data_IF_898342609101
#
_entry.id   IF_898342609101
#
_cell.length_a   1.000
_cell.length_b   1.000
_cell.length_c   1.000
_cell.angle_alpha   90.00
_cell.angle_beta   90.00
_cell.angle_gamma   90.00
#
_symmetry.space_group_name_H-M   'P 1'
#
loop_
_entity.id
_entity.type
_entity.pdbx_description
1 polymer ?
#
# COMPACT_ATOMS: atom_id res chain seq x y z
N UNK A 1 25.19 -3.17 2.33
CA UNK A 1 25.00 -1.79 1.05
C UNK A 1 24.57 -1.07 1.83
N UNK A 2 24.18 -0.40 2.55
CA UNK A 2 22.82 0.18 3.17
C UNK A 2 23.49 1.86 3.69
N UNK A 3 24.63 2.29 3.64
CA UNK A 3 24.88 3.68 3.94
C UNK A 3 25.06 4.77 2.91
N UNK A 4 24.74 4.09 1.63
CA UNK A 4 24.98 5.67 0.37
C UNK A 4 23.73 6.49 0.53
N UNK A 5 23.99 7.83 0.37
CA UNK A 5 22.96 9.00 0.59
C UNK A 5 22.80 8.76 -0.74
N UNK A 6 21.17 8.95 -0.41
CA UNK A 6 20.13 8.61 -1.56
C UNK A 6 19.23 7.13 -1.58
N UNK A 7 19.62 6.14 -0.51
CA UNK A 7 18.99 4.91 -1.03
C UNK A 7 17.52 5.09 0.02
N UNK A 8 16.22 5.21 -0.38
CA UNK A 8 15.02 5.63 0.17
C UNK A 8 14.42 3.86 0.77
N UNK A 9 14.92 3.28 0.41
CA UNK A 9 13.87 1.81 0.53
C UNK A 9 13.61 1.04 -0.71
N UNK A 10 12.53 -0.14 0.04
CA UNK A 10 12.76 -1.31 -1.06
C UNK A 10 11.07 -1.08 -1.24
N UNK A 11 10.37 -1.52 -2.67
CA UNK A 11 8.91 -1.84 -2.85
C UNK A 11 8.74 -3.27 -2.55
N UNK A 12 8.69 -3.99 -2.25
CA UNK A 12 7.69 -5.24 -2.24
C UNK A 12 6.66 -5.62 -3.26
N UNK A 13 6.45 -6.52 -3.70
CA UNK A 13 5.60 -6.99 -5.30
C UNK A 13 5.38 -8.58 -4.90
N UNK A 14 4.07 -8.53 -4.88
CA UNK A 14 3.56 -10.39 -4.87
C UNK A 14 2.70 -10.15 -5.59
N UNK A 15 2.59 -11.32 -6.88
CA UNK A 15 1.42 -10.82 -7.80
C UNK A 15 2.36 -11.48 -8.82
N UNK A 16 1.62 -11.78 -9.89
CA UNK A 16 1.81 -12.27 -11.73
C UNK A 16 2.44 -10.93 -12.29
N UNK A 17 3.41 -11.61 -13.32
CA UNK A 17 4.70 -10.36 -14.08
C UNK A 17 3.22 -9.36 -14.11
N UNK A 18 4.17 -7.94 -13.88
CA UNK A 18 3.90 -6.81 -13.90
C UNK A 18 4.67 -5.67 -14.67
N UNK A 19 4.11 -4.43 -14.75
CA UNK A 19 4.80 -3.07 -15.04
C UNK A 19 4.32 -2.12 -13.72
N UNK A 20 5.65 -1.54 -13.01
CA UNK A 20 5.14 -0.84 -12.21
C UNK A 20 5.30 0.82 -12.74
N UNK A 21 4.62 1.48 -12.48
CA UNK A 21 4.47 3.09 -12.96
C UNK A 21 4.90 3.72 -11.61
N UNK A 22 5.55 4.78 -11.86
CA UNK A 22 5.74 5.74 -10.79
C UNK A 22 5.07 7.37 -10.86
N UNK A 23 3.75 7.43 -10.07
CA UNK A 23 3.50 8.57 -10.65
C UNK A 23 3.65 9.85 -9.82
N UNK A 24 3.47 10.91 -9.92
CA UNK A 24 3.81 11.74 -8.61
C UNK A 24 2.07 12.55 -8.29
N UNK A 25 1.61 11.92 -7.34
CA UNK A 25 0.50 12.27 -6.49
C UNK A 25 0.38 13.25 -5.44
N UNK A 26 1.59 13.84 -4.88
CA UNK A 26 1.63 14.75 -4.43
C UNK A 26 1.61 16.23 -5.12
N UNK A 27 1.72 17.10 -4.28
CA UNK A 27 1.76 18.78 -4.91
C UNK A 27 2.78 18.73 -6.32
N UNK A 28 2.26 19.25 -7.16
CA UNK A 28 2.64 19.98 -8.63
C UNK A 28 3.65 20.83 -8.01
N UNK A 29 4.75 20.98 -8.50
CA UNK A 29 5.71 21.95 -8.39
C UNK A 29 5.36 23.35 -9.35
N UNK A 30 5.36 24.47 -8.69
CA UNK A 30 4.85 25.68 -9.66
C UNK A 30 6.41 26.52 -10.16
N UNK A 31 6.24 27.30 -10.95
CA UNK A 31 7.60 27.88 -11.48
C UNK A 31 8.71 26.98 -12.73
N UNK A 32 8.43 25.53 -12.72
CA UNK A 32 8.55 24.87 -13.36
C UNK A 32 8.12 24.68 -14.62
N UNK A 33 9.00 24.40 -15.89
CA UNK A 33 8.03 23.44 -17.21
C UNK A 33 8.87 22.19 -16.94
N UNK A 34 9.61 21.72 -16.39
CA UNK A 34 10.09 20.57 -16.85
C UNK A 34 9.29 19.60 -15.92
N UNK A 35 8.83 18.34 -16.16
CA UNK A 35 8.11 17.09 -15.87
C UNK A 35 8.75 16.15 -14.96
N UNK A 36 8.88 16.63 -13.43
CA UNK A 36 10.61 16.19 -13.06
C UNK A 36 9.47 15.60 -11.17
N UNK A 37 10.11 14.89 -10.50
CA UNK A 37 9.32 14.63 -9.09
C UNK A 37 10.23 15.52 -8.58
N UNK A 38 9.38 16.26 -7.40
CA UNK A 38 9.77 17.35 -6.77
C UNK A 38 9.25 17.09 -5.18
N UNK A 39 10.22 17.33 -4.37
CA UNK A 39 9.94 18.12 -2.95
C UNK A 39 9.41 18.86 -3.05
N UNK A 40 8.37 19.46 -2.09
CA UNK A 40 7.55 20.78 -2.15
C UNK A 40 7.52 21.10 -0.74
N UNK A 41 8.10 22.40 -0.20
CA UNK A 41 7.96 22.80 0.89
C UNK A 41 6.54 22.83 1.69
N UNK A 42 6.88 22.13 2.94
CA UNK A 42 5.83 21.68 3.53
C UNK A 42 5.51 22.36 4.56
N UNK A 43 4.50 23.13 5.59
CA UNK A 43 4.42 23.82 6.76
C UNK A 43 4.27 22.92 7.88
N UNK A 44 4.64 23.49 9.17
CA UNK A 44 4.28 22.48 10.28
C UNK A 44 2.78 21.96 10.71
N UNK A 45 1.77 22.58 9.76
CA UNK A 45 0.55 22.15 9.26
C UNK A 45 0.46 21.50 8.72
N UNK A 46 0.81 21.11 7.57
CA UNK A 46 0.92 19.68 6.59
C UNK A 46 0.83 20.79 5.29
N UNK A 47 0.41 21.98 5.01
CA UNK A 47 0.49 22.83 4.01
C UNK A 47 1.47 22.79 3.19
N UNK A 48 0.91 22.33 1.69
CA UNK A 48 2.44 22.28 0.75
C UNK A 48 2.52 23.48 0.23
N UNK A 49 3.48 24.52 -0.15
CA UNK A 49 4.08 25.35 -1.01
C UNK A 49 4.82 25.54 -2.06
N UNK A 50 3.96 24.90 -3.08
CA UNK A 50 4.75 24.52 -4.20
C UNK A 50 6.05 25.25 -5.02
N UNK A 51 5.77 26.29 -4.93
CA UNK A 51 6.76 27.36 -5.48
C UNK A 51 8.17 27.30 -5.03
N UNK A 52 8.42 26.38 -3.96
CA UNK A 52 9.12 26.47 -3.30
C UNK A 52 10.15 24.62 -3.34
N UNK A 53 10.91 23.93 -4.15
CA UNK A 53 11.11 22.64 -4.40
C UNK A 53 12.75 22.26 -4.71
N UNK A 54 13.10 21.19 -4.83
CA UNK A 54 14.07 20.64 -5.01
C UNK A 54 13.76 19.42 -6.20
N UNK A 55 14.36 18.86 -7.08
CA UNK A 55 14.71 18.29 -7.94
C UNK A 55 14.43 17.18 -7.56
N UNK A 56 14.18 15.76 -8.09
CA UNK A 56 15.18 14.73 -7.95
C UNK A 56 14.42 13.54 -9.04
N UNK A 57 15.15 12.48 -8.72
CA UNK A 57 14.69 11.22 -9.82
C UNK A 57 14.80 9.88 -9.20
N UNK A 58 14.22 8.86 -9.70
CA UNK A 58 14.73 7.63 -8.90
C UNK A 58 15.49 7.09 -10.02
N UNK A 59 16.64 6.07 -9.24
CA UNK A 59 16.85 4.72 -9.94
C UNK A 59 17.22 3.39 -8.70
N UNK A 60 16.46 2.91 -9.96
CA UNK A 60 15.33 1.48 -9.31
C UNK A 60 16.18 0.09 -10.08
N UNK A 61 15.89 -1.22 -9.32
CA UNK A 61 16.94 -2.16 -9.38
C UNK A 61 15.97 -3.28 -8.68
N UNK A 62 15.50 -4.38 -9.71
CA UNK A 62 14.41 -5.47 -9.19
C UNK A 62 15.22 -6.45 -9.20
N UNK A 63 14.96 -7.21 -8.38
CA UNK A 63 16.00 -8.44 -8.06
C UNK A 63 14.18 -9.27 -7.49
N UNK A 64 14.45 -10.81 -7.30
CA UNK A 64 13.92 -11.93 -6.93
C UNK A 64 14.31 -12.33 -5.56
N UNK A 65 13.97 -12.85 -4.32
CA UNK A 65 13.74 -13.68 -3.49
C UNK A 65 13.05 -15.16 -3.84
N UNK A 66 13.95 -15.93 -4.48
CA UNK A 66 13.50 -17.69 -4.70
C UNK A 66 12.69 -18.42 -3.08
N UNK A 67 11.80 -19.18 -3.24
CA UNK A 67 11.14 -19.76 -2.57
C UNK A 67 12.57 -20.99 -1.36
N UNK A 68 12.10 -20.81 -0.09
CA UNK A 68 12.78 -20.96 1.19
C UNK A 68 13.45 -22.71 0.42
N UNK A 69 14.83 -22.73 0.79
CA UNK A 69 15.61 -23.60 0.75
C UNK A 69 16.58 -23.83 1.99
N UNK A 70 16.56 -25.45 2.07
CA UNK A 70 17.24 -26.00 3.16
C UNK A 70 18.67 -24.83 3.64
N UNK A 71 19.89 -24.58 2.22
CA UNK A 71 20.69 -24.00 2.03
C UNK A 71 20.43 -22.18 1.84
N UNK A 72 20.70 -21.30 3.25
CA UNK A 72 20.04 -19.83 2.57
C UNK A 72 20.99 -18.96 1.35
N UNK A 73 22.09 -19.09 1.24
CA UNK A 73 22.97 -18.66 0.66
C UNK A 73 22.95 -18.08 -0.59
N UNK A 74 22.08 -18.32 -1.58
CA UNK A 74 21.64 -18.35 -3.42
C UNK A 74 20.80 -17.94 -3.74
N UNK A 75 19.52 -17.62 -2.80
CA UNK A 75 18.03 -17.09 -3.10
C UNK A 75 17.76 -15.54 -3.19
N UNK A 76 18.46 -14.80 -3.17
CA UNK A 76 18.53 -13.69 -4.40
C UNK A 76 19.32 -14.11 -5.35
N UNK A 77 18.08 -13.42 -6.53
CA UNK A 77 18.86 -13.27 -8.24
C UNK A 77 17.84 -12.12 -8.69
N UNK A 78 19.30 -11.38 -8.72
CA UNK A 78 19.13 -10.10 -9.92
C UNK A 78 18.71 -9.84 -11.05
N UNK A 79 17.70 -10.14 -11.05
CA UNK A 79 17.21 -10.07 -12.85
C UNK A 79 18.15 -9.81 -13.92
N UNK A 80 18.36 -8.28 -13.96
CA UNK A 80 19.17 -7.67 -15.08
C UNK A 80 20.59 -7.43 -14.91
N UNK A 81 21.06 -7.06 -13.38
CA UNK A 81 22.37 -6.45 -13.20
C UNK A 81 22.20 -4.66 -13.45
N UNK A 82 21.03 -4.22 -14.10
CA UNK A 82 21.06 -3.19 -14.68
C UNK A 82 20.01 -2.36 -13.90
N UNK A 83 20.27 -0.97 -13.62
CA UNK A 83 19.77 -0.25 -12.98
C UNK A 83 18.61 0.82 -13.69
N UNK A 84 17.36 0.60 -13.87
CA UNK A 84 16.27 1.42 -14.38
C UNK A 84 16.22 2.94 -13.83
N UNK A 85 16.25 3.76 -14.74
CA UNK A 85 16.50 5.47 -14.32
C UNK A 85 14.70 6.00 -14.80
N UNK A 86 14.35 6.43 -13.59
CA UNK A 86 13.04 7.03 -13.73
C UNK A 86 12.80 8.37 -13.33
N UNK A 87 13.08 9.28 -14.36
CA UNK A 87 13.13 10.59 -14.39
C UNK A 87 12.20 11.50 -14.49
N UNK A 88 10.61 10.48 -14.78
CA UNK A 88 9.90 11.52 -15.11
C UNK A 88 8.78 10.68 -14.53
N UNK A 89 7.74 11.95 -13.79
CA UNK A 89 6.23 10.99 -13.80
C UNK A 89 5.33 9.97 -14.95
N UNK A 90 5.40 9.05 -14.17
CA UNK A 90 4.21 7.82 -15.69
C UNK A 90 5.64 7.03 -16.14
N UNK A 91 6.97 6.93 -15.93
CA UNK A 91 7.95 6.12 -15.94
C UNK A 91 7.97 5.19 -15.27
N UNK A 92 8.64 3.97 -15.87
CA UNK A 92 7.97 3.36 -15.49
C UNK A 92 9.22 1.79 -15.30
N UNK A 93 9.21 0.82 -14.57
CA UNK A 93 9.92 -0.80 -14.31
C UNK A 93 9.00 -1.89 -14.56
N UNK A 94 9.70 -2.92 -15.63
CA UNK A 94 9.13 -4.32 -15.80
C UNK A 94 9.61 -5.38 -14.63
N UNK A 95 8.66 -5.81 -14.31
CA UNK A 95 8.61 -7.44 -13.03
C UNK A 95 8.21 -7.84 -13.97
N UNK A 96 9.35 -8.73 -14.80
CA UNK A 96 9.22 -9.95 -15.87
C UNK A 96 8.64 -10.96 -15.18
N UNK A 97 8.72 -11.67 -13.78
CA UNK A 97 8.37 -12.75 -13.07
C UNK A 97 7.36 -12.77 -11.69
N UNK A 98 6.60 -13.35 -11.64
CA UNK A 98 5.47 -13.21 -10.62
C UNK A 98 6.30 -13.95 -9.09
N UNK A 99 6.14 -13.17 -8.32
CA UNK A 99 6.04 -13.70 -6.92
C UNK A 99 4.89 -14.00 -5.92
N UNK A 100 4.91 -14.78 -4.94
CA UNK A 100 3.48 -15.31 -3.72
C UNK A 100 3.76 -16.43 -3.76
N UNK A 101 3.16 -16.65 -2.42
CA UNK A 101 3.03 -18.26 -1.66
C UNK A 101 2.06 -19.31 -2.81
N UNK A 102 1.61 -18.80 -3.55
CA UNK A 102 0.36 -19.21 -4.24
C UNK A 102 1.01 -20.84 -4.81
N UNK A 103 0.67 -22.24 -4.37
CA UNK A 103 0.90 -22.98 -5.19
C UNK A 103 -0.72 -23.71 -6.40
N UNK A 104 0.01 -24.58 -7.18
CA UNK A 104 -0.45 -25.13 -8.41
C UNK A 104 -1.45 -26.54 -7.88
N UNK A 105 -2.24 -27.16 -8.40
CA UNK A 105 -2.71 -27.76 -8.75
C UNK A 105 -1.92 -29.51 -9.22
N UNK A 106 -2.03 -30.62 -8.69
CA UNK A 106 -1.54 -31.61 -9.50
C UNK A 106 -1.92 -31.94 -10.79
N UNK A 107 -0.72 -31.90 -11.60
CA UNK A 107 -0.97 -32.09 -13.52
C UNK A 107 -0.56 -30.36 -13.74
N UNK A 108 -0.77 -29.38 -12.81
CA UNK A 108 -0.90 -28.25 -13.46
C UNK A 108 0.78 -27.85 -13.52
N UNK A 109 1.17 -27.16 -14.05
CA UNK A 109 2.63 -26.40 -14.68
C UNK A 109 3.29 -25.26 -13.10
N UNK A 110 4.25 -25.56 -12.39
CA UNK A 110 4.66 -25.12 -11.32
C UNK A 110 6.31 -24.70 -11.12
N UNK A 111 6.51 -24.16 -10.41
CA UNK A 111 7.91 -23.56 -10.07
C UNK A 111 8.72 -24.20 -9.04
N UNK A 112 9.80 -24.97 -8.94
CA UNK A 112 10.30 -25.70 -7.40
C UNK A 112 11.21 -24.07 -6.97
N UNK A 113 11.50 -24.75 -5.78
CA UNK A 113 12.92 -23.59 -5.11
C UNK A 113 14.01 -23.13 -5.66
N UNK A 114 14.59 -23.52 -6.94
CA UNK A 114 15.60 -23.46 -7.76
C UNK A 114 15.22 -22.10 -9.04
N UNK A 115 13.49 -22.09 -9.02
CA UNK A 115 12.49 -21.59 -10.24
C UNK A 115 12.98 -22.00 -11.53
N UNK A 116 13.30 -23.38 -11.64
CA UNK A 116 13.28 -24.29 -12.48
C UNK A 116 11.21 -24.25 -12.88
N UNK A 117 11.08 -24.76 -13.79
CA UNK A 117 9.68 -24.87 -14.22
C UNK A 117 9.11 -26.20 -14.82
N UNK A 118 8.05 -27.15 -14.43
CA UNK A 118 7.90 -28.18 -14.51
C UNK A 118 6.81 -28.60 -14.30
N UNK A 119 5.88 -29.80 -14.51
CA UNK A 119 4.45 -30.11 -14.40
C UNK A 119 4.04 -30.74 -12.77
N UNK A 120 3.83 -30.39 -11.95
CA UNK A 120 3.57 -30.51 -10.75
C UNK A 120 3.10 -32.30 -10.07
N UNK A 121 3.54 -33.47 -10.10
CA UNK A 121 2.97 -34.43 -9.87
C UNK A 121 2.61 -34.66 -8.16
N UNK A 122 2.87 -33.71 -7.44
CA UNK A 122 2.23 -34.36 -6.35
C UNK A 122 3.58 -33.98 -5.36
N UNK A 123 4.62 -34.28 -5.34
CA UNK A 123 6.25 -34.67 -5.22
C UNK A 123 7.02 -34.33 -5.25
N UNK A 124 7.23 -34.31 -6.75
CA UNK A 124 8.50 -33.71 -7.48
C UNK A 124 8.92 -31.68 -7.17
N UNK A 125 7.96 -31.38 -6.04
CA UNK A 125 8.32 -30.22 -5.54
C UNK A 125 7.80 -28.81 -6.96
N UNK A 126 7.63 -29.44 -7.80
CA UNK A 126 7.32 -27.93 -8.55
C UNK A 126 5.41 -27.49 -8.44
N UNK A 127 5.85 -27.07 -7.05
CA UNK A 127 4.69 -26.75 -5.97
C UNK A 127 4.32 -25.48 -6.53
N UNK A 128 5.16 -24.32 -6.85
CA UNK A 128 4.89 -23.26 -6.89
C UNK A 128 4.22 -22.59 -7.87
N UNK A 129 2.99 -21.69 -7.68
CA UNK A 129 2.70 -20.98 -9.12
C UNK A 129 3.56 -19.89 -9.81
N UNK A 130 4.44 -19.09 -8.72
CA UNK A 130 5.78 -18.51 -9.33
C UNK A 130 6.99 -18.84 -8.81
N UNK A 131 7.89 -18.49 -9.47
CA UNK A 131 9.35 -18.70 -9.30
C UNK A 131 9.83 -18.11 -8.01
N UNK A 132 9.46 -16.98 -7.69
CA UNK A 132 9.61 -16.20 -6.31
C UNK A 132 8.82 -15.96 -5.63
N UNK A 133 8.92 -15.99 -4.24
CA UNK A 133 8.40 -15.45 -2.95
C UNK A 133 8.17 -14.09 -2.78
N UNK A 134 9.22 -13.48 -3.39
CA UNK A 134 9.42 -11.66 -3.08
C UNK A 134 9.86 -11.21 -4.10
N UNK A 135 9.35 -10.62 -5.20
CA UNK A 135 10.04 -9.49 -5.83
C UNK A 135 9.92 -7.70 -4.72
N UNK A 136 11.27 -7.70 -4.64
CA UNK A 136 11.31 -6.38 -4.14
C UNK A 136 12.17 -5.47 -5.55
N UNK A 137 12.18 -3.92 -5.58
CA UNK A 137 12.78 -2.99 -6.27
C UNK A 137 13.78 -2.17 -4.99
N UNK A 138 14.63 -1.91 -5.30
CA UNK A 138 15.49 -1.17 -4.99
C UNK A 138 15.16 0.15 -5.61
N UNK A 139 15.35 1.21 -4.26
CA UNK A 139 14.86 2.51 -4.94
C UNK A 139 16.17 3.04 -4.23
N UNK A 140 16.54 3.75 -5.31
CA UNK A 140 17.32 5.07 -4.79
C UNK A 140 17.36 6.66 -5.22
N UNK A 141 17.15 7.29 -4.79
CA UNK A 141 17.03 9.14 -4.73
C UNK A 141 17.94 9.69 -5.04
N UNK A 142 17.97 10.16 -6.31
CA UNK A 142 19.28 11.22 -6.92
C UNK A 142 18.44 12.17 -6.79
N UNK A 143 19.37 13.54 -5.94
CA UNK A 143 19.17 15.07 -6.36
C UNK A 143 20.04 15.67 -7.28
N UNK A 144 19.48 15.82 -8.09
CA UNK A 144 20.39 17.22 -8.88
C UNK A 144 20.49 18.57 -7.96
N UNK A 145 21.50 19.66 -8.42
CA UNK A 145 21.60 20.73 -8.17
C UNK A 145 20.55 21.73 -8.60
N UNK A 146 19.13 21.42 -9.03
CA UNK A 146 17.98 21.81 -9.82
C UNK A 146 16.65 22.32 -8.24
N UNK A 147 16.83 23.52 -8.02
CA UNK A 147 15.97 24.01 -6.75
C UNK A 147 15.51 25.42 -7.07
N UNK A 148 13.98 25.94 -6.01
CA UNK A 148 13.39 26.89 -6.50
C UNK A 148 13.26 27.33 -5.16
N UNK A 149 13.83 28.07 -4.71
CA UNK A 149 13.37 29.56 -3.57
C UNK A 149 13.39 28.44 -2.12
N UNK A 150 14.32 27.60 -1.98
CA UNK A 150 14.30 27.03 -0.59
C UNK A 150 14.49 27.67 0.59
N UNK A 151 13.52 27.39 1.71
CA UNK A 151 13.39 27.81 3.30
C UNK A 151 14.12 26.60 3.41
N UNK A 152 14.69 27.16 4.74
CA UNK A 152 14.61 26.14 5.88
C UNK A 152 13.75 25.96 6.60
N UNK A 153 13.30 24.30 6.09
CA UNK A 153 12.33 23.66 6.66
C UNK A 153 11.88 21.45 6.28
N UNK A 154 11.20 21.39 6.42
CA UNK A 154 10.40 20.18 5.50
C UNK A 154 9.93 20.09 3.93
N UNK A 155 10.25 19.35 3.54
CA UNK A 155 10.20 19.09 2.23
C UNK A 155 9.23 17.53 2.08
N UNK A 156 8.09 17.61 1.12
CA UNK A 156 7.57 16.29 0.90
C UNK A 156 7.64 16.09 -0.71
N UNK A 157 7.32 14.65 -1.22
CA UNK A 157 7.09 13.96 -2.30
C UNK A 157 6.48 13.10 -2.04
N UNK A 158 4.94 13.06 -2.64
CA UNK A 158 3.88 11.58 -2.93
C UNK A 158 4.37 11.33 -3.75
N UNK A 159 4.56 9.80 -4.21
CA UNK A 159 4.80 9.12 -5.05
C UNK A 159 3.84 7.88 -4.87
N UNK A 160 2.64 7.43 -6.01
CA UNK A 160 1.75 6.64 -5.95
C UNK A 160 2.36 5.35 -7.44
N UNK A 161 2.71 4.48 -6.61
CA UNK A 161 3.68 2.95 -7.38
C UNK A 161 2.32 2.28 -8.01
N UNK A 162 1.90 2.16 -8.92
CA UNK A 162 0.69 1.13 -9.62
C UNK A 162 1.35 0.66 -10.27
N UNK A 163 0.79 -0.99 -9.63
CA UNK A 163 1.09 -2.13 -10.94
C UNK A 163 -0.36 -1.54 -12.13
N UNK A 164 -0.11 -2.66 -13.27
CA UNK A 164 -0.89 -2.81 -14.11
C UNK A 164 -2.87 -3.44 -13.49
N UNK A 165 -2.65 -3.99 -12.76
CA UNK A 165 -3.71 -4.43 -11.80
C UNK A 165 -4.43 -4.01 -10.99
N UNK A 166 -4.09 -2.18 -11.18
CA UNK A 166 -4.55 -1.21 -10.18
C UNK A 166 -4.44 -1.59 -8.68
N UNK A 167 -3.19 -1.88 -8.14
CA UNK A 167 -3.07 -2.51 -7.18
C UNK A 167 -1.85 -0.99 -6.88
N UNK A 168 -1.93 -0.21 -5.99
CA UNK A 168 -1.11 1.29 -5.60
C UNK A 168 -0.93 1.25 -4.62
N UNK A 169 0.31 1.35 -4.36
CA UNK A 169 0.89 1.64 -3.04
C UNK A 169 1.31 3.31 -3.34
N UNK A 170 1.40 4.33 -1.93
CA UNK A 170 1.84 5.48 -1.60
C UNK A 170 3.10 5.31 -1.15
N UNK A 171 4.53 6.13 -1.65
CA UNK A 171 5.52 6.44 -1.19
C UNK A 171 5.51 7.46 -0.66
N UNK A 172 5.42 8.06 0.72
CA UNK A 172 5.60 8.89 1.04
C UNK A 172 7.03 9.67 1.77
N UNK A 173 7.41 10.57 1.02
CA UNK A 173 9.08 10.82 0.88
C UNK A 173 9.40 11.86 1.51
N UNK A 174 10.35 12.31 2.84
CA UNK A 174 10.05 13.49 3.37
C UNK A 174 11.92 13.93 3.42
N UNK A 175 12.27 15.01 3.38
CA UNK A 175 13.25 15.82 4.00
C UNK A 175 13.58 16.62 4.17
N UNK A 176 14.86 17.51 5.11
CA UNK A 176 14.52 18.04 5.62
C UNK A 176 15.94 19.44 4.94
N UNK A 177 15.74 20.62 4.49
CA UNK A 177 16.64 21.70 4.12
C UNK A 177 17.27 22.32 5.31
N UNK A 178 18.29 22.54 6.15
CA UNK A 178 18.86 23.80 7.00
C UNK A 178 18.22 22.90 8.14
N UNK A 179 18.33 23.96 9.33
CA UNK A 179 18.13 23.36 10.59
C UNK A 179 16.67 23.94 11.09
N UNK A 180 15.51 23.17 10.57
CA UNK A 180 14.19 23.74 11.08
C UNK A 180 13.97 23.78 12.45
N UNK A 181 13.59 24.81 13.01
CA UNK A 181 13.12 24.59 15.02
C UNK A 181 11.76 24.40 15.48
N UNK A 182 11.61 24.19 14.08
CA UNK A 182 9.77 23.21 14.18
C UNK A 182 9.56 22.00 13.97
N UNK A 183 8.69 21.48 14.97
CA UNK A 183 8.75 19.65 14.88
C UNK A 183 8.39 19.20 13.48
N UNK A 184 8.93 18.14 13.28
CA UNK A 184 9.02 17.41 12.00
C UNK A 184 7.28 17.02 11.53
N UNK A 185 6.91 16.90 10.35
CA UNK A 185 5.64 16.80 10.16
C UNK A 185 5.33 15.25 10.55
N UNK A 186 4.18 14.81 10.75
CA UNK A 186 4.14 13.20 10.78
C UNK A 186 4.33 12.16 9.67
N UNK A 187 5.12 11.06 9.82
CA UNK A 187 5.56 10.19 8.77
C UNK A 187 5.07 9.15 9.21
N UNK A 188 4.42 8.47 7.72
CA UNK A 188 3.64 6.91 7.80
C UNK A 188 3.41 6.74 6.67
N UNK A 189 2.92 5.08 6.38
CA UNK A 189 3.17 4.27 4.86
C UNK A 189 1.35 4.36 5.22
N UNK A 190 0.27 4.67 4.68
CA UNK A 190 -0.83 4.30 4.81
C UNK A 190 -1.47 3.85 3.67
N UNK A 191 -2.52 2.45 3.34
CA UNK A 191 -3.13 1.82 2.25
C UNK A 191 -4.31 1.34 2.51
N UNK A 192 -5.01 1.30 1.62
CA UNK A 192 -6.45 1.16 1.78
C UNK A 192 -6.66 -0.25 0.38
N UNK A 193 -6.73 -1.43 0.38
CA UNK A 193 -6.63 -2.37 -0.68
C UNK A 193 -8.13 -3.13 -0.97
N UNK A 194 -8.82 -2.56 -1.88
CA UNK A 194 -10.02 -3.39 -2.02
C UNK A 194 -9.73 -4.83 -2.23
N UNK A 195 -10.02 -5.77 -1.76
CA UNK A 195 -10.02 -7.36 -1.97
C UNK A 195 -12.01 -7.85 -2.37
N UNK A 196 -12.95 -7.27 -3.11
CA UNK A 196 -13.64 -7.63 -3.82
C UNK A 196 -13.90 -7.25 -5.17
N UNK A 197 -14.13 -7.45 -6.10
CA UNK A 197 -14.31 -7.74 -7.63
C UNK A 197 -16.04 -6.73 -7.25
N UNK A 198 -15.77 -5.47 -8.34
CA UNK A 198 -16.71 -5.04 -8.91
C UNK A 198 -17.52 -5.45 -9.85
N UNK A 199 -18.72 -5.56 -10.06
CA UNK A 199 -19.80 -5.28 -8.87
C UNK A 199 -19.98 -7.26 -8.65
N UNK A 200 -20.17 -7.13 -7.19
CA UNK A 200 -20.64 -8.22 -6.54
C UNK A 200 -22.06 -8.95 -6.56
N UNK A 201 -22.69 -9.55 -6.26
CA UNK A 201 -23.92 -10.09 -5.89
C UNK A 201 -24.58 -9.71 -4.24
N UNK A 202 -26.02 -9.37 -4.50
CA UNK A 202 -26.62 -8.99 -3.13
C UNK A 202 -26.44 -10.32 -2.66
N UNK A 203 -26.60 -11.22 -2.58
CA UNK A 203 -26.26 -12.59 -2.49
C UNK A 203 -25.00 -12.78 -1.24
N UNK A 204 -24.52 -12.30 -1.55
CA UNK A 204 -22.81 -12.29 -0.82
C UNK A 204 -23.15 -11.65 0.46
N UNK A 205 -23.80 -10.49 0.80
CA UNK A 205 -24.53 -10.13 2.36
C UNK A 205 -25.76 -10.39 2.76
N UNK A 206 -26.49 -11.28 1.78
CA UNK A 206 -27.69 -11.87 2.68
C UNK A 206 -27.03 -12.90 3.56
N UNK A 207 -27.96 -12.97 5.14
CA UNK A 207 -27.74 -13.40 6.24
C UNK A 207 -26.46 -12.71 7.14
N UNK A 208 -25.63 -12.37 6.35
CA UNK A 208 -24.49 -11.53 7.18
C UNK A 208 -25.08 -10.58 7.96
N UNK A 209 -25.47 -10.76 9.28
CA UNK A 209 -26.21 -9.45 10.40
C UNK A 209 -25.25 -8.98 11.15
N UNK A 210 -24.03 -9.83 11.48
CA UNK A 210 -23.23 -9.98 12.89
C UNK A 210 -21.74 -9.40 11.99
N UNK A 211 -21.13 -9.11 12.78
CA UNK A 211 -19.87 -8.66 12.68
C UNK A 211 -18.59 -9.87 12.84
N UNK A 212 -18.96 -10.69 12.74
CA UNK A 212 -18.22 -11.94 12.96
C UNK A 212 -18.49 -12.72 11.59
N UNK A 213 -19.71 -12.36 11.07
CA UNK A 213 -19.85 -13.16 9.79
C UNK A 213 -19.80 -11.80 8.41
N UNK A 214 -19.27 -10.49 8.65
CA UNK A 214 -19.47 -9.59 8.15
C UNK A 214 -18.42 -9.92 6.86
N UNK A 215 -18.40 -9.50 5.06
CA UNK A 215 -18.02 -10.07 4.25
C UNK A 215 -16.43 -8.68 4.03
N UNK A 216 -15.55 -9.53 4.34
CA UNK A 216 -14.18 -8.78 3.95
C UNK A 216 -14.42 -7.59 2.12
N UNK A 217 -14.29 -6.39 2.43
CA UNK A 217 -14.40 -5.69 1.22
C UNK A 217 -13.41 -5.17 0.82
N UNK A 218 -12.28 -4.93 1.65
CA UNK A 218 -11.19 -3.81 1.58
C UNK A 218 -10.05 -4.84 2.84
N UNK A 219 -8.96 -4.54 2.94
CA UNK A 219 -7.71 -4.12 3.81
C UNK A 219 -7.38 -2.94 3.91
N UNK A 220 -6.95 -2.50 5.23
CA UNK A 220 -6.70 -1.37 5.70
C UNK A 220 -5.13 -1.41 6.31
N UNK A 221 -4.30 -0.99 5.78
CA UNK A 221 -2.67 -1.10 6.54
C UNK A 221 -2.11 0.41 6.87
N UNK A 222 -1.70 0.74 8.02
CA UNK A 222 -0.95 2.05 8.68
C UNK A 222 0.50 1.16 8.81
N UNK A 223 1.89 1.80 8.72
CA UNK A 223 2.78 1.31 8.96
C UNK A 223 3.57 2.91 9.61
N UNK A 224 4.61 2.97 10.51
CA UNK A 224 5.36 3.91 10.81
C UNK A 224 6.66 3.48 11.91
N UNK A 225 7.60 3.92 11.41
CA UNK A 225 8.66 4.01 12.85
C UNK A 225 8.81 4.71 13.86
N UNK A 226 7.73 5.98 13.55
CA UNK A 226 7.96 7.42 14.48
C UNK A 226 6.68 8.10 15.22
N UNK A 227 5.29 7.29 14.07
CA UNK A 227 4.07 8.19 14.15
C UNK A 227 3.46 7.24 14.97
N UNK A 228 3.09 7.10 15.88
CA UNK A 228 1.11 6.55 16.38
C UNK A 228 0.24 7.11 15.81
N UNK A 229 -0.77 6.59 15.41
CA UNK A 229 -1.97 7.16 14.81
C UNK A 229 -3.59 6.52 15.27
N UNK A 230 -4.43 7.42 15.05
CA UNK A 230 -5.43 6.48 14.90
C UNK A 230 -6.36 6.61 13.98
N UNK A 231 -7.36 5.31 13.15
CA UNK A 231 -7.98 5.29 12.05
C UNK A 231 -9.33 5.47 12.56
N UNK A 232 -10.16 6.14 11.55
CA UNK A 232 -11.57 5.83 11.74
C UNK A 232 -12.06 5.95 9.95
N UNK A 233 -13.33 5.81 9.93
CA UNK A 233 -14.58 5.31 8.79
C UNK A 233 -15.29 6.43 9.31
N UNK A 234 -15.69 7.02 8.11
CA UNK A 234 -16.76 7.75 8.06
C UNK A 234 -17.95 7.78 6.16
N UNK A 235 -18.60 7.66 6.21
CA UNK A 235 -19.75 8.06 5.09
C UNK A 235 -19.53 9.10 3.96
N UNK A 236 -18.82 10.16 4.31
CA UNK A 236 -18.45 11.28 3.99
C UNK A 236 -17.39 11.71 3.86
N UNK A 237 -16.69 12.68 2.89
CA UNK A 237 -15.22 13.46 3.16
C UNK A 237 -15.09 13.83 4.05
N UNK A 238 -16.17 14.47 4.28
CA UNK A 238 -15.95 15.28 5.69
C UNK A 238 -15.74 15.03 6.64
N UNK A 239 -15.74 13.69 7.29
CA UNK A 239 -15.38 12.59 7.93
C UNK A 239 -16.40 12.77 9.36
N UNK A 240 -17.73 13.04 9.22
CA UNK A 240 -18.78 13.16 9.84
C UNK A 240 -19.43 12.00 10.27
N UNK A 241 -20.13 11.87 11.38
CA UNK A 241 -20.84 10.57 11.56
C UNK A 241 -21.80 9.72 11.41
N UNK A 242 -22.21 10.18 9.89
CA UNK A 242 -22.91 9.85 9.28
C UNK A 242 -23.43 8.39 9.38
N UNK A 243 -24.37 7.95 9.04
CA UNK A 243 -24.99 6.01 8.49
C UNK A 243 -24.34 5.86 7.61
N UNK A 244 -24.33 4.82 7.36
CA UNK A 244 -23.64 4.03 5.74
C UNK A 244 -24.25 3.46 5.16
N UNK A 245 -24.37 3.72 4.04
CA UNK A 245 -25.71 3.67 3.06
C UNK A 245 -25.33 3.04 1.63
N UNK A 246 -25.54 2.31 0.66
CA UNK A 246 -25.95 1.85 -0.53
C UNK A 246 -26.43 2.70 -0.90
N UNK A 247 -26.49 3.43 -2.38
CA UNK A 247 -27.48 4.01 -3.01
C UNK A 247 -27.28 3.71 -4.42
N UNK A 248 -28.66 3.87 -4.78
CA UNK A 248 -28.71 4.09 -6.31
C UNK A 248 -30.13 4.92 -6.66
N UNK A 249 -30.37 5.30 -8.40
CA UNK A 249 -31.20 5.86 -7.92
C UNK A 249 -32.47 6.07 -7.75
N UNK A 250 -33.03 6.80 -6.81
CA UNK A 250 -34.18 7.05 -6.05
C UNK A 250 -34.22 6.15 -5.35
N UNK A 251 -33.13 5.06 -4.83
CA UNK A 251 -33.67 3.97 -3.97
C UNK A 251 -31.90 3.82 -3.06
N UNK A 252 -31.71 3.49 -1.93
CA UNK A 252 -31.22 3.43 -1.00
C UNK A 252 -31.16 2.76 0.35
N UNK A 253 -30.21 1.87 0.77
CA UNK A 253 -30.41 1.02 1.96
C UNK A 253 -29.23 1.07 2.88
N UNK A 254 -29.22 0.67 4.30
CA UNK A 254 -27.75 0.94 5.10
C UNK A 254 -27.65 -0.51 5.05
N UNK A 255 -25.95 0.03 5.45
CA UNK A 255 -25.20 -1.18 5.98
C UNK A 255 -24.09 -0.91 6.93
N UNK A 256 -23.71 -1.85 7.74
CA UNK A 256 -22.76 -1.43 8.85
C UNK A 256 -21.06 -2.27 8.43
N UNK A 257 -20.57 -1.02 8.96
CA UNK A 257 -18.76 -1.60 8.86
C UNK A 257 -18.61 -2.07 10.27
N UNK A 258 -17.54 -3.41 9.80
CA UNK A 258 -16.58 -3.76 10.96
C UNK A 258 -15.45 -3.87 10.17
N UNK A 259 -14.31 -3.77 11.78
CA UNK A 259 -12.91 -3.85 11.36
C UNK A 259 -12.42 -4.92 12.48
N UNK A 260 -11.48 -5.89 11.38
CA UNK A 260 -11.28 -6.74 12.10
C UNK A 260 -9.30 -6.29 12.21
N UNK A 261 -8.87 -5.75 13.06
CA UNK A 261 -7.48 -5.46 13.20
C UNK A 261 -7.00 -7.27 13.47
N UNK A 262 -5.93 -7.50 12.19
CA UNK A 262 -5.08 -8.85 12.33
C UNK A 262 -3.26 -8.09 13.05
N UNK A 263 -3.21 -7.01 12.75
CA UNK A 263 -1.95 -6.69 13.17
C UNK A 263 -1.86 -5.32 14.00
N UNK A 264 -2.38 -4.66 14.95
CA UNK A 264 -2.40 -6.45 16.18
C UNK A 264 -3.32 -6.54 16.11
N UNK A 265 -3.02 -8.30 16.41
CA UNK A 265 -4.12 -8.87 16.41
C UNK A 265 -5.35 -8.63 17.22
N UNK A 266 -6.75 -7.77 17.27
CA UNK A 266 -7.79 -7.61 17.87
C UNK A 266 -8.95 -8.53 17.41
N UNK A 267 -10.15 -8.74 18.27
CA UNK A 267 -11.32 -8.95 17.73
C UNK A 267 -11.93 -8.26 16.70
N UNK A 268 -12.89 -8.69 15.87
CA UNK A 268 -13.83 -8.17 15.02
C UNK A 268 -14.79 -6.82 15.58
N UNK A 269 -14.54 -5.63 15.27
CA UNK A 269 -15.02 -5.05 16.13
C UNK A 269 -16.31 -4.12 14.67
N UNK A 270 -17.55 -3.82 15.22
CA UNK A 270 -18.13 -2.47 14.61
C UNK A 270 -17.43 -1.14 14.57
N UNK A 271 -17.40 -0.44 13.29
CA UNK A 271 -16.97 0.58 13.10
C UNK A 271 -18.10 1.62 13.05
N UNK A 272 -18.52 1.90 14.03
CA UNK A 272 -19.61 2.90 14.49
C UNK A 272 -18.71 4.28 13.62
N UNK A 273 -19.70 5.45 14.10
CA UNK A 273 -19.58 6.63 13.58
C UNK A 273 -18.83 6.95 14.94
N UNK A 274 -17.95 7.56 14.62
CA UNK A 274 -17.08 7.81 15.97
C UNK A 274 -16.04 7.13 16.62
N UNK A 275 -15.78 5.75 15.85
CA UNK A 275 -14.99 4.61 16.84
C UNK A 275 -13.68 5.09 15.72
N UNK A 276 -12.78 4.98 16.57
CA UNK A 276 -11.00 4.89 16.28
C UNK A 276 -10.84 3.75 16.63
N UNK A 277 -9.57 3.09 15.85
CA UNK A 277 -8.45 2.00 15.86
C UNK A 277 -7.24 3.09 15.92
N UNK A 278 -6.94 2.64 17.16
CA UNK A 278 -5.54 3.05 17.62
C UNK A 278 -4.33 2.12 16.63
N UNK A 279 -2.36 2.21 16.26
CA UNK A 279 -1.68 1.62 16.38
C UNK A 279 -1.25 1.43 17.57
N UNK A 280 -0.48 0.41 17.42
CA UNK A 280 0.53 -0.53 18.36
C UNK A 280 1.92 -0.56 17.56
N UNK A 281 2.59 -0.73 18.43
CA UNK A 281 3.96 -1.07 18.43
C UNK A 281 4.40 -2.40 18.24
N UNK A 282 4.82 -2.76 17.20
CA UNK A 282 5.02 -4.57 17.02
C UNK A 282 5.97 -4.31 16.28
N UNK A 283 6.62 -6.04 16.28
CA UNK A 283 7.77 -6.36 15.64
C UNK A 283 7.52 -6.47 14.03
N UNK A 284 8.02 -5.44 12.99
CA UNK A 284 7.53 -6.23 11.47
C UNK A 284 9.01 -6.75 11.24
N UNK A 285 9.13 -7.79 10.70
CA UNK A 285 10.15 -8.75 10.15
C UNK A 285 10.38 -8.14 8.46
N UNK A 286 11.66 -7.72 8.58
CA UNK A 286 11.56 -7.96 6.91
C UNK A 286 11.81 -8.63 6.12
N UNK A 287 10.75 -9.30 5.02
CA UNK A 287 10.84 -10.11 4.23
C UNK A 287 11.58 -10.92 3.59
N UNK A 288 12.99 -9.81 3.39
CA UNK A 288 14.46 -10.35 2.08
C UNK A 288 15.35 -10.76 3.29
N UNK A 289 15.76 -10.31 4.73
CA UNK A 289 16.57 -10.39 5.62
C UNK A 289 16.21 -10.98 7.06
N UNK A 290 14.86 -10.75 7.47
CA UNK A 290 14.48 -11.10 8.72
C UNK A 290 14.82 -9.89 9.76
N UNK A 291 15.33 -8.72 9.44
CA UNK A 291 15.80 -8.27 10.34
C UNK A 291 14.31 -7.31 10.87
N UNK A 292 14.15 -8.06 12.83
CA UNK A 292 13.18 -7.32 13.13
C UNK A 292 13.55 -5.44 13.09
N UNK A 293 12.09 -4.61 13.28
CA UNK A 293 12.07 -3.46 13.70
C UNK A 293 10.51 -3.05 13.86
N UNK A 294 10.83 -2.14 15.05
CA UNK A 294 9.67 -2.00 16.32
C UNK A 294 8.85 -0.88 15.39
N UNK A 295 7.28 -1.24 15.12
CA UNK A 295 6.64 0.23 14.31
C UNK A 295 5.46 0.23 14.77
N UNK A 296 5.24 1.36 14.63
CA UNK A 296 3.87 1.47 15.04
C UNK A 296 2.64 1.35 13.82
N UNK A 297 1.96 -0.05 13.81
CA UNK A 297 1.21 -0.76 12.55
C UNK A 297 -0.22 -1.08 13.26
N UNK A 298 -1.10 -0.66 12.56
CA UNK A 298 -2.74 -1.11 12.51
C UNK A 298 -2.65 -1.47 10.75
N UNK A 299 -2.87 -2.92 11.13
CA UNK A 299 -3.46 -4.09 9.70
C UNK A 299 -4.69 -4.48 10.15
N UNK A 300 -5.55 -4.89 9.29
CA UNK A 300 -7.04 -5.24 9.25
C UNK A 300 -7.90 -5.21 8.09
N UNK A 301 -8.77 -6.31 8.33
CA UNK A 301 -9.95 -6.37 7.27
C UNK A 301 -11.21 -5.33 7.37
N UNK A 302 -11.10 -4.39 6.56
CA UNK A 302 -12.46 -4.11 6.34
C UNK A 302 -14.08 -4.61 5.89
N UNK A 303 -14.71 -4.97 6.56
CA UNK A 303 -15.72 -5.70 6.42
C UNK A 303 -17.32 -4.74 6.36
N UNK A 304 -17.86 -5.35 5.82
CA UNK A 304 -19.64 -4.62 5.66
C UNK A 304 -20.20 -6.26 5.97
N UNK A 305 -21.48 -5.62 6.92
CA UNK A 305 -22.71 -6.64 6.61
C UNK A 305 -24.16 -5.52 7.28
N UNK A 306 -25.13 -6.40 7.07
CA UNK A 306 -26.83 -5.63 7.01
C UNK A 306 -26.92 -6.14 8.27
N UNK A 307 -28.02 -4.26 8.67
CA UNK A 307 -28.85 -4.90 9.98
C UNK A 307 -29.90 -6.49 9.49
N UNK A 308 -30.10 -6.79 11.42
CA UNK A 308 -30.95 -7.76 11.24
C UNK A 308 -32.55 -7.68 10.50
N UNK A 309 -32.80 -8.37 9.54
CA UNK A 309 -33.76 -8.43 9.17
C UNK A 309 -34.46 -7.81 8.47
N UNK A 310 -34.04 -6.26 7.62
CA UNK A 310 -34.97 -5.12 7.27
C UNK A 310 -34.17 -4.66 5.75
N UNK A 311 -33.24 -5.71 5.16
CA UNK A 311 -32.61 -4.79 3.84
C UNK A 311 -33.35 -5.88 2.42
N UNK A 312 -34.19 -5.42 1.73
CA UNK A 312 -34.65 -6.00 0.54
C UNK A 312 -34.42 -4.98 -0.55
N UNK A 313 -33.38 -4.82 -0.77
CA UNK A 313 -32.80 -3.63 -2.19
C UNK A 313 -34.35 -4.03 -3.42
N UNK A 314 -34.20 -2.84 -4.07
CA UNK A 314 -35.03 -3.22 -5.33
C UNK A 314 -33.98 -3.22 -6.12
N UNK A 315 -34.34 -3.96 -7.46
CA UNK A 315 -33.56 -4.25 -8.42
C UNK A 315 -32.51 -2.69 -8.97
N UNK A 316 -31.44 -3.72 -8.92
CA UNK A 316 -30.60 -2.07 -9.52
C UNK A 316 -28.75 -2.28 -9.27
N UNK A 317 -28.22 -1.16 -9.57
CA UNK A 317 -26.57 -1.23 -8.98
C UNK A 317 -26.37 -0.24 -8.14
N UNK A 318 -26.30 -0.57 -7.15
CA UNK A 318 -25.88 0.32 -5.71
C UNK A 318 -24.45 0.49 -5.76
N UNK A 319 -24.13 1.33 -5.31
CA UNK A 319 -22.61 1.93 -4.95
C UNK A 319 -22.52 2.75 -3.48
N UNK A 320 -21.42 2.69 -3.17
CA UNK A 320 -21.02 3.35 -1.49
C UNK A 320 -19.66 3.45 -1.67
N UNK A 321 -19.64 4.59 -0.92
CA UNK A 321 -18.18 5.15 -0.71
C UNK A 321 -17.85 5.39 0.76
N UNK A 322 -16.58 4.59 1.22
CA UNK A 322 -16.41 4.94 2.41
C UNK A 322 -14.80 5.42 2.55
N UNK A 323 -15.07 6.62 3.40
CA UNK A 323 -14.05 7.12 3.61
C UNK A 323 -13.15 6.95 5.16
N UNK A 324 -11.50 6.92 4.95
CA UNK A 324 -10.72 6.23 5.57
C UNK A 324 -9.48 7.62 6.49
N UNK A 325 -9.85 7.65 7.44
CA UNK A 325 -9.39 8.76 7.98
C UNK A 325 -8.38 8.18 9.04
N UNK A 326 -7.13 8.93 8.94
CA UNK A 326 -5.78 9.08 9.63
C UNK A 326 -5.42 10.45 10.31
N UNK A 327 -5.54 9.82 12.00
CA UNK A 327 -5.26 10.90 12.47
C UNK A 327 -3.96 10.83 13.05
N UNK A 328 -2.72 11.36 13.15
CA UNK A 328 -1.05 10.77 13.36
C UNK A 328 -1.14 11.48 14.90
N UNK A 329 -0.93 11.30 15.51
CA UNK A 329 -0.11 11.56 17.17
C UNK A 329 1.33 11.24 17.51
#
# INVERSE_FOLDING_TARGET
MWTKSGFVGRVVYTGPPTTLSFTNTGPDATGTSNNRFYFTYISSSGESYPGRWSEFFLVLRAKGLRHPKEQPSDRQHDFSGINTVVEHPGETITIPHGAGSEEVAVGEEGYNVDGAKDVYNGSNGYKYKYPYTYIWVDVTLIRPQITQGLWTGYYESEITVSTQSLTSHILLLRGKYGWPLVDPPPFYSFGVTKTIADPFPFSELEGRTTTTQALKVAEVSYISSETAATIHFAANAAGTSDPFSFHCEGSSFPYYLAFKATNPNRSVEQAAPGQTFATEIEQVWSPIDSTPSDMHVLQGDLKIYLPDNQVQPAEGVYTATVYCFVTPQ
#
